data_IF_941500135244
#
_entry.id   IF_941500135244
#
_cell.length_a   1.000
_cell.length_b   1.000
_cell.length_c   1.000
_cell.angle_alpha   90.00
_cell.angle_beta   90.00
_cell.angle_gamma   90.00
#
_symmetry.space_group_name_H-M   'P 1'
#
loop_
_entity.id
_entity.type
_entity.pdbx_description
1 polymer ?
#
# COMPACT_ATOMS: atom_id res chain seq x y z
N UNK A 1 25.70 -24.76 -72.60
CA UNK A 1 25.09 -24.53 -73.85
C UNK A 1 23.47 -24.36 -72.94
N UNK A 2 22.42 -23.10 -72.82
CA UNK A 2 21.16 -23.34 -72.22
C UNK A 2 20.40 -23.98 -71.21
N UNK A 3 20.51 -22.75 -70.18
CA UNK A 3 19.91 -22.33 -69.56
C UNK A 3 18.51 -22.13 -69.81
N UNK A 4 17.43 -23.04 -69.08
CA UNK A 4 16.33 -22.36 -68.54
C UNK A 4 15.62 -22.87 -67.33
N UNK A 5 15.09 -21.35 -67.10
CA UNK A 5 14.28 -21.33 -65.84
C UNK A 5 13.07 -21.06 -65.87
N UNK A 6 12.05 -21.69 -65.53
CA UNK A 6 10.53 -21.46 -65.56
C UNK A 6 10.44 -21.21 -63.79
N UNK A 7 9.99 -20.16 -63.40
CA UNK A 7 9.37 -19.31 -62.17
C UNK A 7 8.08 -19.45 -62.49
N UNK A 8 7.54 -20.36 -61.50
CA UNK A 8 6.04 -20.68 -61.33
C UNK A 8 5.59 -19.32 -60.25
N UNK A 9 5.46 -18.28 -60.69
CA UNK A 9 4.91 -16.89 -59.55
C UNK A 9 3.45 -17.02 -59.28
N UNK A 10 3.05 -17.88 -58.34
CA UNK A 10 1.58 -18.04 -57.73
C UNK A 10 1.25 -16.63 -57.00
N UNK A 11 0.76 -15.35 -57.66
CA UNK A 11 0.17 -14.64 -56.96
C UNK A 11 -0.96 -14.93 -56.15
N UNK A 12 -1.02 -15.40 -55.04
CA UNK A 12 -1.96 -15.32 -53.70
C UNK A 12 -2.60 -14.40 -53.39
N UNK A 13 -3.88 -13.48 -54.21
CA UNK A 13 -4.39 -12.63 -53.52
C UNK A 13 -5.27 -13.07 -52.20
N UNK A 14 -4.70 -12.31 -50.91
CA UNK A 14 -5.62 -12.47 -49.76
C UNK A 14 -6.41 -11.60 -49.96
N UNK A 15 -7.68 -11.88 -49.99
CA UNK A 15 -8.89 -10.89 -49.29
C UNK A 15 -8.68 -11.24 -47.79
N UNK A 16 -8.51 -9.97 -47.33
CA UNK A 16 -8.96 -9.42 -45.99
C UNK A 16 -10.20 -8.78 -45.95
N UNK A 17 -11.22 -9.72 -45.57
CA UNK A 17 -12.37 -9.77 -45.19
C UNK A 17 -12.60 -8.63 -43.47
N UNK A 18 -12.85 -7.56 -43.50
CA UNK A 18 -12.80 -6.45 -42.59
C UNK A 18 -14.26 -6.92 -42.04
N UNK A 19 -14.19 -8.12 -41.14
CA UNK A 19 -15.25 -7.55 -39.93
C UNK A 19 -16.36 -6.49 -39.77
N UNK A 20 -17.38 -6.32 -39.49
CA UNK A 20 -17.43 -4.93 -39.06
C UNK A 20 -17.09 -5.50 -37.25
N UNK A 21 -16.33 -4.05 -37.22
CA UNK A 21 -16.15 -3.77 -35.53
C UNK A 21 -17.44 -3.84 -34.81
N UNK A 22 -18.63 -4.58 -34.26
CA UNK A 22 -19.28 -3.95 -33.13
C UNK A 22 -19.04 -3.24 -32.15
N UNK A 23 -19.17 -1.90 -32.58
CA UNK A 23 -19.11 -1.14 -31.37
C UNK A 23 -19.43 -1.59 -30.04
N UNK A 24 -19.03 -2.18 -29.10
CA UNK A 24 -19.63 -2.61 -27.70
C UNK A 24 -19.88 -0.95 -27.16
N UNK A 25 -21.35 -1.06 -27.66
CA UNK A 25 -22.18 -0.32 -26.33
C UNK A 25 -21.64 0.27 -25.24
N UNK A 26 -21.07 0.87 -24.85
CA UNK A 26 -20.02 1.17 -23.36
C UNK A 26 -21.25 1.18 -22.54
N UNK A 27 -22.22 0.13 -21.78
CA UNK A 27 -23.04 0.12 -20.85
C UNK A 27 -22.62 0.96 -19.58
N UNK A 28 -21.72 1.24 -19.14
CA UNK A 28 -21.08 1.70 -17.96
C UNK A 28 -21.96 2.64 -17.45
N UNK A 29 -22.43 2.70 -15.73
CA UNK A 29 -22.79 3.41 -15.30
C UNK A 29 -22.18 3.86 -14.26
N UNK A 30 -22.16 5.10 -13.16
CA UNK A 30 -22.04 5.65 -12.26
C UNK A 30 -22.73 6.14 -11.74
N UNK A 31 -22.97 5.98 -10.19
CA UNK A 31 -23.61 6.70 -9.03
C UNK A 31 -23.17 8.22 -8.80
N UNK A 32 -22.16 8.16 -8.87
CA UNK A 32 -21.33 9.46 -8.95
C UNK A 32 -21.59 10.29 -10.32
N UNK A 33 -22.08 11.15 -10.25
CA UNK A 33 -22.57 12.54 -11.03
C UNK A 33 -21.14 12.90 -11.24
N UNK A 34 -21.25 13.05 -12.95
CA UNK A 34 -19.85 13.67 -13.54
C UNK A 34 -18.93 12.56 -13.86
N UNK A 35 -18.17 11.42 -13.41
CA UNK A 35 -17.65 10.42 -13.57
C UNK A 35 -18.31 9.44 -14.52
N UNK A 36 -17.03 9.75 -15.66
CA UNK A 36 -16.65 8.81 -16.88
C UNK A 36 -15.77 7.56 -16.39
N UNK A 37 -16.06 6.27 -17.17
CA UNK A 37 -15.65 5.29 -17.26
C UNK A 37 -14.19 5.50 -17.54
N UNK A 38 -13.20 6.26 -18.22
CA UNK A 38 -12.17 6.76 -18.48
C UNK A 38 -11.59 7.11 -17.61
N UNK A 39 -11.71 7.74 -17.00
CA UNK A 39 -11.43 8.78 -15.18
C UNK A 39 -11.08 7.78 -14.74
N UNK A 40 -11.52 6.48 -14.67
CA UNK A 40 -10.75 5.63 -13.78
C UNK A 40 -9.52 4.75 -13.43
N UNK A 41 -8.92 5.32 -14.94
CA UNK A 41 -7.86 5.00 -15.47
C UNK A 41 -6.94 6.22 -15.82
N UNK A 42 -5.45 5.85 -15.02
CA UNK A 42 -4.59 6.83 -15.09
C UNK A 42 -4.38 7.67 -16.45
N UNK A 43 -4.44 7.05 -17.70
CA UNK A 43 -4.49 7.57 -19.37
C UNK A 43 -5.23 7.92 -19.57
N UNK A 44 -6.14 8.68 -19.30
CA UNK A 44 -7.35 9.52 -19.46
C UNK A 44 -6.61 11.37 -18.68
N UNK A 45 -6.17 11.20 -17.49
CA UNK A 45 -5.26 12.03 -17.25
C UNK A 45 -4.19 12.67 -17.73
N UNK A 46 -3.57 11.77 -17.94
CA UNK A 46 -2.09 11.91 -19.22
C UNK A 46 -2.35 12.30 -20.02
N UNK A 47 -3.24 12.03 -20.85
CA UNK A 47 -3.20 12.49 -21.91
C UNK A 47 -3.98 13.91 -22.11
N UNK A 48 -4.62 14.51 -20.66
CA UNK A 48 -4.45 16.12 -21.39
C UNK A 48 -3.56 16.82 -20.81
N UNK A 49 -2.27 15.96 -20.27
CA UNK A 49 -0.77 16.96 -19.96
C UNK A 49 -0.08 16.62 -20.71
N UNK A 50 0.89 17.69 -20.80
CA UNK A 50 2.26 17.35 -22.09
C UNK A 50 3.02 16.76 -20.72
N UNK A 51 3.65 15.81 -21.60
CA UNK A 51 5.29 14.82 -20.51
C UNK A 51 5.87 15.98 -20.71
N UNK A 52 6.36 15.84 -19.42
CA UNK A 52 7.53 16.57 -18.60
C UNK A 52 8.23 15.89 -16.88
N UNK A 53 9.38 15.95 -17.39
CA UNK A 53 9.69 15.69 -16.06
C UNK A 53 9.81 16.29 -14.83
N UNK A 54 8.84 16.44 -13.37
CA UNK A 54 8.75 16.50 -12.87
C UNK A 54 9.76 17.14 -11.75
N UNK A 55 10.50 16.13 -11.33
CA UNK A 55 11.92 16.37 -10.50
C UNK A 55 13.15 15.63 -11.19
N UNK A 56 13.98 16.07 -11.60
CA UNK A 56 15.51 15.84 -11.67
C UNK A 56 15.91 14.82 -10.44
N UNK A 57 16.70 13.94 -10.59
CA UNK A 57 17.20 12.81 -9.53
C UNK A 57 17.44 13.54 -8.27
N UNK A 58 18.51 14.59 -8.86
CA UNK A 58 18.71 15.78 -8.18
C UNK A 58 17.72 15.96 -6.63
N UNK A 59 16.62 16.49 -7.78
CA UNK A 59 15.40 17.19 -6.80
C UNK A 59 14.52 16.13 -5.51
N UNK A 60 14.93 14.96 -6.47
CA UNK A 60 13.89 13.70 -5.46
C UNK A 60 14.95 13.55 -4.53
N UNK A 61 16.51 13.44 -4.88
CA UNK A 61 17.22 13.36 -3.51
C UNK A 61 16.96 14.35 -2.47
N UNK A 62 17.19 15.46 -2.81
CA UNK A 62 17.18 16.62 -2.38
C UNK A 62 15.78 16.66 -0.91
N UNK A 63 14.62 16.59 -1.73
CA UNK A 63 13.01 16.22 -1.71
C UNK A 63 12.95 15.21 -0.04
N UNK A 64 13.65 14.00 -1.01
CA UNK A 64 13.64 13.01 0.33
C UNK A 64 14.23 13.25 1.85
N UNK A 65 15.64 13.94 1.25
CA UNK A 65 16.37 14.08 2.68
C UNK A 65 15.32 15.26 3.51
N UNK A 66 14.79 16.45 2.87
CA UNK A 66 13.96 17.45 3.67
C UNK A 66 12.40 16.58 4.21
N UNK A 67 12.07 15.44 3.19
CA UNK A 67 11.35 14.94 4.40
C UNK A 67 11.43 14.45 5.40
N UNK A 68 12.42 13.75 5.51
CA UNK A 68 12.91 12.97 7.04
C UNK A 68 12.98 14.02 7.61
N UNK A 69 14.18 15.20 7.51
CA UNK A 69 14.42 16.31 7.99
C UNK A 69 13.23 17.51 8.62
N UNK A 70 11.83 17.16 8.30
CA UNK A 70 11.39 18.23 8.80
C UNK A 70 9.68 17.97 8.71
N UNK A 71 9.47 16.04 8.55
CA UNK A 71 8.44 15.70 9.10
C UNK A 71 8.16 14.43 10.59
N UNK A 72 7.86 15.10 11.29
CA UNK A 72 8.10 14.55 12.53
C UNK A 72 7.18 13.40 12.55
N UNK A 73 6.46 13.13 11.43
CA UNK A 73 6.18 11.38 11.24
C UNK A 73 6.39 10.32 10.29
N UNK A 74 7.69 11.05 10.02
CA UNK A 74 8.42 9.96 9.13
C UNK A 74 10.11 9.76 10.08
N UNK A 75 10.38 8.39 10.30
CA UNK A 75 11.48 8.34 10.52
C UNK A 75 12.44 7.72 10.18
N UNK A 76 13.81 7.77 10.06
CA UNK A 76 14.88 7.40 9.21
C UNK A 76 15.21 6.06 9.77
N UNK A 77 14.44 4.75 9.20
CA UNK A 77 14.44 3.37 9.73
C UNK A 77 15.85 3.06 9.87
N UNK A 78 16.97 3.56 9.33
CA UNK A 78 18.17 3.57 9.26
C UNK A 78 18.67 3.44 10.92
N UNK A 79 18.54 5.39 11.14
CA UNK A 79 18.83 5.62 11.89
C UNK A 79 18.25 5.37 13.54
N UNK A 80 18.21 4.53 13.76
CA UNK A 80 17.22 3.82 15.17
C UNK A 80 18.13 3.26 16.07
N UNK A 81 18.12 3.57 17.35
CA UNK A 81 18.88 2.98 18.68
C UNK A 81 19.17 1.64 18.92
N UNK A 82 20.36 1.22 18.29
CA UNK A 82 21.01 -0.23 18.58
C UNK A 82 20.27 -0.99 19.57
N UNK A 83 19.83 -0.06 20.83
CA UNK A 83 19.20 -0.91 21.97
C UNK A 83 18.37 0.24 22.73
N UNK A 84 17.81 -0.22 23.50
CA UNK A 84 16.45 0.23 24.42
C UNK A 84 16.54 -0.33 25.33
N UNK A 85 16.71 0.76 26.48
CA UNK A 85 16.06 0.64 27.80
C UNK A 85 14.83 0.27 28.22
N UNK A 86 14.57 -0.44 29.06
CA UNK A 86 13.32 -1.01 29.76
C UNK A 86 12.43 0.08 29.43
N UNK A 87 12.54 1.07 30.10
CA UNK A 87 11.76 2.49 30.16
C UNK A 87 11.31 2.66 28.99
N UNK A 88 12.24 2.96 27.98
CA UNK A 88 12.11 3.68 26.34
C UNK A 88 11.03 2.78 25.98
N UNK A 89 11.41 1.44 25.78
CA UNK A 89 10.58 0.10 25.38
C UNK A 89 9.28 0.34 25.49
N UNK A 90 9.23 0.03 26.88
CA UNK A 90 7.77 0.43 27.97
C UNK A 90 7.20 1.80 27.01
N UNK A 91 7.93 2.23 26.59
CA UNK A 91 7.20 4.23 26.80
C UNK A 91 6.38 3.49 25.44
N UNK A 92 7.25 2.77 24.14
CA UNK A 92 7.08 2.91 22.86
C UNK A 92 5.57 1.98 22.92
N UNK A 93 5.95 0.76 23.58
CA UNK A 93 4.51 -0.17 23.35
C UNK A 93 3.41 1.05 23.76
N UNK A 94 3.46 1.67 25.28
CA UNK A 94 2.17 2.48 25.69
C UNK A 94 1.80 3.32 25.10
N UNK A 95 3.02 4.05 23.90
CA UNK A 95 2.24 5.21 23.52
C UNK A 95 1.06 4.97 22.12
N UNK A 96 1.03 3.57 21.95
CA UNK A 96 0.30 3.40 20.74
C UNK A 96 -0.72 2.10 21.73
N UNK A 97 -0.50 1.13 22.70
CA UNK A 97 -1.48 -0.03 23.19
C UNK A 97 -2.12 0.79 24.45
N UNK A 98 -2.78 2.21 24.36
CA UNK A 98 -3.42 2.70 25.39
C UNK A 98 -5.33 2.28 25.14
N UNK A 99 -5.93 1.50 26.20
CA UNK A 99 -6.86 1.63 26.50
C UNK A 99 -8.17 2.67 26.15
N UNK A 100 -8.70 2.65 25.04
CA UNK A 100 -9.00 3.80 25.00
C UNK A 100 -10.80 4.61 25.47
N UNK A 101 -10.67 6.12 25.71
CA UNK A 101 -11.88 6.88 26.50
C UNK A 101 -13.77 6.28 26.16
N UNK A 102 -13.15 6.08 24.81
CA UNK A 102 -14.39 6.17 23.93
C UNK A 102 -14.88 4.50 24.04
N UNK A 103 -16.38 3.91 24.08
CA UNK A 103 -16.47 2.74 24.14
C UNK A 103 -16.16 2.51 22.74
N UNK A 104 -15.84 0.66 22.90
CA UNK A 104 -15.42 -0.19 21.72
C UNK A 104 -16.54 -1.06 22.14
N UNK A 105 -16.59 -1.96 19.90
CA UNK A 105 -17.86 -2.98 20.19
C UNK A 105 -17.14 -3.59 18.83
N UNK A 106 -17.42 -5.05 19.10
CA UNK A 106 -16.68 -6.46 18.42
C UNK A 106 -17.50 -5.75 17.08
N UNK A 107 -17.77 -6.81 16.17
CA UNK A 107 -18.76 -6.73 14.95
C UNK A 107 -20.24 -7.17 14.98
N UNK A 108 -20.44 -7.68 16.10
CA UNK A 108 -21.53 -8.15 16.70
C UNK A 108 -22.69 -7.52 17.62
N UNK A 109 -21.86 -6.05 18.13
CA UNK A 109 -22.78 -4.82 18.57
C UNK A 109 -22.35 -5.23 20.25
N UNK A 110 -21.61 -6.31 20.71
CA UNK A 110 -21.43 -6.36 22.16
C UNK A 110 -19.91 -5.44 22.20
N UNK A 111 -20.39 -4.95 23.85
CA UNK A 111 -19.43 -4.02 23.89
C UNK A 111 -18.23 -4.53 24.41
N UNK A 112 -17.14 -4.10 24.32
CA UNK A 112 -15.46 -4.51 25.28
C UNK A 112 -15.44 -4.08 26.82
N UNK A 113 -15.19 -4.76 27.38
CA UNK A 113 -15.51 -4.35 28.91
C UNK A 113 -14.23 -4.25 29.02
N UNK A 114 -13.87 -3.81 30.71
CA UNK A 114 -12.61 -3.66 30.82
C UNK A 114 -11.99 -5.01 31.26
N UNK A 115 -12.53 -6.14 31.53
CA UNK A 115 -11.96 -7.37 31.54
C UNK A 115 -11.75 -7.88 30.03
N UNK A 116 -11.71 -7.76 29.12
CA UNK A 116 -11.33 -7.16 28.02
C UNK A 116 -10.16 -7.05 27.50
N UNK A 117 -10.14 -5.72 27.91
CA UNK A 117 -8.93 -4.77 27.97
C UNK A 117 -8.00 -5.34 28.79
N UNK A 118 -8.09 -5.77 29.67
CA UNK A 118 -7.28 -6.43 30.81
C UNK A 118 -6.51 -7.46 30.05
N UNK A 119 -6.73 -8.45 29.25
CA UNK A 119 -6.20 -9.60 28.78
C UNK A 119 -5.50 -8.88 27.58
N UNK A 120 -5.77 -7.57 26.58
CA UNK A 120 -5.22 -7.17 25.32
C UNK A 120 -3.62 -6.76 26.21
N UNK A 121 -4.05 -5.75 27.64
CA UNK A 121 -2.59 -5.81 28.34
C UNK A 121 -1.57 -6.56 28.62
N UNK A 122 -2.51 -7.60 29.11
CA UNK A 122 -1.57 -8.67 29.84
C UNK A 122 -0.99 -9.64 28.53
N UNK A 123 -1.54 -9.16 27.42
CA UNK A 123 -0.62 -10.10 26.01
C UNK A 123 0.53 -8.39 25.44
N UNK A 124 0.18 -7.54 26.51
CA UNK A 124 1.66 -6.88 26.00
C UNK A 124 2.93 -7.11 27.02
N UNK A 125 2.91 -8.33 27.72
CA UNK A 125 4.01 -8.89 28.05
C UNK A 125 4.99 -7.66 28.98
N UNK A 126 4.62 -6.59 29.47
CA UNK A 126 5.68 -5.49 30.26
C UNK A 126 6.39 -6.65 31.05
N UNK A 127 6.06 -7.22 31.71
CA UNK A 127 6.88 -7.52 32.93
C UNK A 127 8.24 -8.63 32.36
N UNK A 128 8.13 -9.12 31.26
CA UNK A 128 9.30 -9.98 30.38
C UNK A 128 10.12 -8.69 30.07
N UNK A 129 10.32 -7.48 29.81
CA UNK A 129 11.55 -6.53 29.33
C UNK A 129 12.64 -7.22 30.36
N UNK A 130 13.55 -6.82 29.26
CA UNK A 130 14.79 -6.82 30.09
C UNK A 130 15.37 -5.69 30.15
N UNK A 131 16.18 -4.94 31.38
CA UNK A 131 16.59 -3.58 31.58
C UNK A 131 17.35 -2.95 30.13
N UNK A 132 17.98 -4.03 29.26
CA UNK A 132 18.39 -3.22 28.01
C UNK A 132 17.80 -4.27 27.32
N UNK A 133 17.40 -3.90 25.88
CA UNK A 133 16.86 -4.58 24.90
C UNK A 133 17.50 -4.01 23.51
N UNK A 134 18.06 -5.71 23.12
CA UNK A 134 18.96 -5.08 21.56
C UNK A 134 17.56 -4.88 20.48
N UNK A 135 17.88 -3.75 19.54
CA UNK A 135 16.98 -3.25 18.38
C UNK A 135 18.16 -4.58 17.38
N UNK A 136 16.42 -5.12 16.44
CA UNK A 136 17.48 -5.90 15.75
C UNK A 136 16.31 -5.39 14.26
N UNK A 137 17.19 -5.33 12.99
CA UNK A 137 16.02 -5.34 11.38
C UNK A 137 15.24 -6.60 11.47
N UNK A 138 13.81 -6.40 11.28
CA UNK A 138 13.37 -7.34 10.38
C UNK A 138 13.08 -6.82 9.32
N UNK A 139 12.63 -8.13 8.24
CA UNK A 139 11.50 -7.80 7.06
C UNK A 139 9.79 -8.49 7.04
N UNK A 140 9.07 -7.88 6.63
CA UNK A 140 7.72 -8.07 6.53
C UNK A 140 8.11 -9.39 5.66
N UNK A 141 7.94 -10.48 5.44
CA UNK A 141 7.78 -11.65 4.34
C UNK A 141 6.49 -11.97 3.54
N UNK A 142 5.43 -11.20 4.59
CA UNK A 142 4.24 -11.63 4.07
C UNK A 142 2.95 -10.19 4.46
N UNK A 143 2.18 -9.93 3.64
CA UNK A 143 1.19 -8.72 3.89
C UNK A 143 0.82 -9.19 5.20
N UNK A 144 0.67 -8.47 6.28
CA UNK A 144 0.22 -8.05 7.72
C UNK A 144 -0.48 -6.92 7.86
N UNK A 145 -0.71 -6.97 9.12
CA UNK A 145 -1.57 -5.66 9.24
C UNK A 145 -0.76 -5.36 11.30
N UNK A 146 -0.84 -3.90 11.40
CA UNK A 146 -0.23 -3.35 12.33
C UNK A 146 -1.56 -3.66 13.34
N UNK A 147 -1.28 -3.50 14.66
CA UNK A 147 -2.15 -3.46 15.83
C UNK A 147 -1.82 -2.55 16.76
N UNK A 148 -3.06 -1.90 17.73
CA UNK A 148 -3.05 -1.39 18.99
C UNK A 148 -2.54 -2.31 19.44
N UNK A 149 -2.88 -3.21 19.98
CA UNK A 149 -2.92 -4.70 20.95
C UNK A 149 -2.30 -5.96 20.30
N UNK A 150 -1.78 -6.62 20.83
CA UNK A 150 -1.69 -8.15 20.31
C UNK A 150 -3.07 -8.99 20.12
N UNK A 151 -3.92 -8.66 19.30
CA UNK A 151 -4.87 -9.35 19.29
C UNK A 151 -5.21 -9.28 17.62
N UNK A 152 -6.57 -10.62 17.57
CA UNK A 152 -6.77 -10.77 16.03
C UNK A 152 -8.42 -10.07 16.40
N UNK A 153 -8.72 -9.91 17.62
CA UNK A 153 -9.92 -9.36 17.31
C UNK A 153 -10.03 -7.84 16.76
N UNK A 154 -11.30 -7.71 16.03
CA UNK A 154 -11.72 -6.69 15.14
C UNK A 154 -13.07 -5.79 15.88
N UNK A 155 -12.46 -4.33 16.60
CA UNK A 155 -12.94 -3.60 17.41
C UNK A 155 -13.13 -2.67 16.63
N UNK A 156 -14.00 -1.90 16.86
CA UNK A 156 -15.13 -0.63 16.24
C UNK A 156 -15.45 0.19 17.24
N UNK A 157 -15.02 1.43 16.87
CA UNK A 157 -15.39 3.00 17.64
C UNK A 157 -17.19 3.05 17.96
#
# INVERSE_FOLDING_TARGET
MRLTLIALSISLASIVTMAPSVAAVNIWQSDVIGVNQSQLTPQHWLSQVTDKTLMSAAQIAAFNKQLIAENEHIVDPLDFASQLTREQLKAHILSISAVPKSPRFYPNGSPLTAQHFEKYQANLNLDALADNNQVSYGMAVKRSVLRTFPTWDRVLN
#
